data_IF_456717285940
#
_entry.id   IF_456717285940
#
_cell.length_a   1.000
_cell.length_b   1.000
_cell.length_c   1.000
_cell.angle_alpha   90.00
_cell.angle_beta   90.00
_cell.angle_gamma   90.00
#
_symmetry.space_group_name_H-M   'P 1'
#
loop_
_entity.id
_entity.type
_entity.pdbx_description
1 polymer ?
#
# COMPACT_ATOMS: atom_id res chain seq x y z
N UNK A 1 0.76 4.48 30.03
CA UNK A 1 -0.54 3.96 29.77
C UNK A 1 -1.32 4.71 28.55
N UNK A 2 -1.36 3.71 27.71
CA UNK A 2 -2.42 4.45 26.17
C UNK A 2 -3.60 4.63 26.89
N UNK A 3 -3.76 5.72 26.52
CA UNK A 3 -5.74 6.04 27.13
C UNK A 3 -6.38 5.61 26.13
N UNK A 4 -7.91 5.79 26.40
CA UNK A 4 -8.48 4.80 25.48
C UNK A 4 -8.96 5.43 24.11
N UNK A 5 -8.90 6.82 23.90
CA UNK A 5 -8.79 7.25 22.73
C UNK A 5 -8.12 6.98 21.28
N UNK A 6 -6.86 6.55 21.70
CA UNK A 6 -6.10 6.52 20.01
C UNK A 6 -5.45 7.84 19.63
N UNK A 7 -4.76 7.77 19.31
CA UNK A 7 -3.97 9.29 18.29
C UNK A 7 -5.24 9.74 17.52
N UNK A 8 -5.54 10.86 17.27
CA UNK A 8 -6.21 11.97 16.50
C UNK A 8 -6.44 11.29 15.25
N UNK A 9 -8.17 11.11 14.52
CA UNK A 9 -8.05 10.44 13.56
C UNK A 9 -8.74 11.59 12.47
N UNK A 10 -8.02 11.21 10.97
CA UNK A 10 -8.11 12.50 10.05
C UNK A 10 -9.54 11.95 9.24
N UNK A 11 -10.20 12.99 9.20
CA UNK A 11 -11.32 12.67 8.15
C UNK A 11 -11.42 12.67 7.11
N UNK A 12 -12.14 11.36 6.82
CA UNK A 12 -11.43 10.71 5.12
C UNK A 12 -12.14 11.95 4.20
N UNK A 13 -11.82 12.14 2.89
CA UNK A 13 -12.36 13.07 1.88
C UNK A 13 -12.29 13.08 1.15
N UNK A 14 -11.99 11.45 0.42
CA UNK A 14 -11.43 11.44 -1.17
C UNK A 14 -12.62 10.26 -1.46
N UNK A 15 -14.19 9.96 -1.62
CA UNK A 15 -15.21 9.13 -2.01
C UNK A 15 -14.76 8.58 -3.40
N UNK A 16 -14.97 7.50 -3.41
CA UNK A 16 -14.94 6.98 -4.34
C UNK A 16 -13.34 6.00 -4.75
N UNK A 17 -12.05 6.70 -3.85
CA UNK A 17 -10.76 6.40 -3.93
C UNK A 17 -11.22 4.67 -3.41
N UNK A 18 -10.12 3.72 -4.33
CA UNK A 18 -10.20 2.74 -3.75
C UNK A 18 -9.95 1.98 -2.01
N UNK A 19 -8.80 3.24 -1.39
CA UNK A 19 -8.05 2.95 -0.69
C UNK A 19 -8.34 3.63 0.63
N UNK A 20 -9.21 3.70 1.91
CA UNK A 20 -9.12 4.35 2.70
C UNK A 20 -7.67 4.54 3.58
N UNK A 21 -6.77 5.19 3.85
CA UNK A 21 -5.81 5.65 4.31
C UNK A 21 -5.47 5.23 5.53
N UNK A 22 -4.24 5.18 6.16
CA UNK A 22 -3.83 5.14 7.86
C UNK A 22 -4.25 5.99 8.44
N UNK A 23 -4.97 5.55 9.69
CA UNK A 23 -5.95 6.65 10.61
C UNK A 23 -7.04 7.55 10.32
N UNK A 24 -7.43 7.43 8.91
CA UNK A 24 -8.33 8.25 8.28
C UNK A 24 -9.93 7.27 9.02
N UNK A 25 -10.65 8.37 8.99
CA UNK A 25 -12.25 7.62 9.35
C UNK A 25 -13.29 8.26 8.38
N UNK A 26 -14.10 7.25 7.73
CA UNK A 26 -15.28 7.08 7.47
C UNK A 26 -16.25 7.75 7.77
N UNK A 27 -17.19 8.83 7.55
CA UNK A 27 -18.97 9.23 8.41
C UNK A 27 -19.78 8.44 7.34
N UNK A 28 -20.75 8.44 8.10
CA UNK A 28 -22.21 8.09 7.10
C UNK A 28 -22.16 9.13 5.96
N UNK A 29 -22.46 8.39 4.52
CA UNK A 29 -22.47 8.60 3.43
C UNK A 29 -21.06 8.45 2.61
N UNK A 30 -19.88 8.27 3.16
CA UNK A 30 -19.09 8.32 2.28
C UNK A 30 -18.60 6.75 1.97
N UNK A 31 -17.57 6.06 1.03
CA UNK A 31 -17.64 5.22 0.21
C UNK A 31 -16.58 4.85 -0.43
N UNK A 32 -15.88 3.94 -0.26
CA UNK A 32 -14.79 3.50 -1.14
C UNK A 32 -14.88 2.68 -2.55
N UNK A 33 -14.59 2.46 -3.59
CA UNK A 33 -15.05 1.46 -4.75
C UNK A 33 -13.89 0.60 -5.44
N UNK A 34 -13.59 -0.12 -5.78
CA UNK A 34 -12.98 -0.79 -6.63
C UNK A 34 -12.04 -0.28 -7.44
N UNK A 35 -10.90 -0.52 -8.04
CA UNK A 35 -10.49 -0.07 -9.07
C UNK A 35 -11.17 -0.52 -10.68
N UNK A 36 -11.74 -1.12 -10.68
CA UNK A 36 -12.79 -1.28 -11.98
C UNK A 36 -14.24 -0.44 -11.66
N UNK A 37 -14.52 -0.18 -10.24
CA UNK A 37 -15.64 0.25 -10.02
C UNK A 37 -16.69 -0.02 -9.84
N UNK A 38 -16.56 -1.40 -10.14
CA UNK A 38 -17.56 -2.74 -9.70
C UNK A 38 -17.96 -2.66 -8.48
N UNK A 39 -17.32 -2.74 -7.52
CA UNK A 39 -17.82 -3.19 -6.03
C UNK A 39 -17.26 -1.38 -5.35
N UNK A 40 -18.72 -1.59 -4.48
CA UNK A 40 -18.62 0.08 -3.66
C UNK A 40 -18.88 -0.39 -2.11
N UNK A 41 -17.68 -0.36 -1.05
CA UNK A 41 -17.90 -0.01 0.57
C UNK A 41 -18.39 1.16 0.54
N UNK A 42 -19.29 1.08 1.26
CA UNK A 42 -20.71 2.36 1.65
C UNK A 42 -20.77 2.73 3.43
N UNK A 43 -20.40 3.50 4.12
CA UNK A 43 -20.64 3.34 5.34
C UNK A 43 -22.18 4.32 5.26
N UNK A 44 -23.21 3.46 5.51
CA UNK A 44 -24.53 3.79 5.27
C UNK A 44 -25.28 4.64 6.49
N UNK A 45 -26.12 5.64 5.95
CA UNK A 45 -26.49 6.83 7.07
C UNK A 45 -27.10 6.35 8.47
N UNK A 46 -27.70 4.74 8.12
CA UNK A 46 -28.56 3.99 9.52
C UNK A 46 -26.69 2.74 9.91
N UNK A 47 -25.76 3.60 9.54
CA UNK A 47 -24.74 3.02 10.12
C UNK A 47 -23.73 1.30 9.68
N UNK A 48 -24.79 1.13 9.11
CA UNK A 48 -24.55 -0.54 8.36
C UNK A 48 -23.23 0.08 7.52
N UNK A 49 -21.69 -0.86 7.64
CA UNK A 49 -21.08 -0.84 6.22
C UNK A 49 -20.88 -1.65 5.32
N UNK A 50 -21.53 -1.54 4.21
CA UNK A 50 -22.12 -2.43 3.62
C UNK A 50 -21.32 -2.42 1.78
N UNK A 51 -21.02 -3.86 1.58
CA UNK A 51 -20.36 -3.52 0.12
C UNK A 51 -21.80 -4.31 -0.94
N UNK A 52 -21.33 -3.50 -1.92
CA UNK A 52 -22.21 -3.21 -2.90
C UNK A 52 -21.23 -4.15 -4.36
N UNK A 53 -21.88 -4.71 -5.24
CA UNK A 53 -21.86 -5.28 -6.51
C UNK A 53 -22.81 -5.10 -7.69
N UNK A 54 -22.34 -3.99 -8.33
CA UNK A 54 -23.18 -3.21 -9.24
C UNK A 54 -24.26 -2.54 -8.84
N UNK A 55 -24.31 -2.34 -7.50
CA UNK A 55 -25.12 -1.85 -7.17
C UNK A 55 -26.04 -2.48 -6.51
N UNK A 56 -26.01 -3.76 -6.66
CA UNK A 56 -26.97 -4.67 -5.84
C UNK A 56 -26.10 -5.42 -4.32
N UNK A 57 -26.64 -5.17 -3.59
CA UNK A 57 -25.94 -5.27 -1.82
C UNK A 57 -25.27 -6.67 -1.91
N UNK A 58 -23.92 -7.05 -1.65
CA UNK A 58 -23.43 -7.99 -1.70
C UNK A 58 -22.69 -8.68 -0.35
N UNK A 59 -22.46 -7.65 0.51
CA UNK A 59 -22.47 -7.96 1.92
C UNK A 59 -22.37 -6.87 3.04
N UNK A 60 -22.67 -7.21 4.35
CA UNK A 60 -22.77 -5.88 5.48
C UNK A 60 -21.78 -6.43 6.21
N UNK A 61 -21.34 -5.49 6.81
CA UNK A 61 -20.68 -6.12 8.34
C UNK A 61 -21.00 -6.39 9.81
N UNK A 62 -21.24 -7.57 9.78
CA UNK A 62 -22.11 -8.44 10.62
C UNK A 62 -21.19 -9.35 11.13
N UNK A 63 -21.35 -10.41 12.34
CA UNK A 63 -20.63 -10.94 12.75
C UNK A 63 -20.14 -12.69 12.21
N UNK A 64 -18.67 -12.87 11.81
CA UNK A 64 -18.09 -13.94 11.64
C UNK A 64 -17.14 -14.54 12.56
N UNK A 65 -16.48 -15.68 12.00
CA UNK A 65 -15.25 -16.24 12.26
C UNK A 65 -14.33 -15.15 12.94
N UNK A 66 -14.02 -14.02 12.47
CA UNK A 66 -12.67 -13.08 12.43
C UNK A 66 -13.38 -11.60 12.19
N UNK A 67 -14.44 -11.39 13.22
CA UNK A 67 -14.95 -10.25 13.72
C UNK A 67 -15.14 -10.46 14.98
N UNK A 68 -15.55 -9.39 16.03
CA UNK A 68 -15.88 -9.25 16.95
C UNK A 68 -17.18 -8.34 17.28
N UNK A 69 -17.96 -8.06 17.95
CA UNK A 69 -19.25 -7.06 18.22
C UNK A 69 -18.97 -7.11 19.75
N UNK A 70 -17.97 -5.70 19.87
CA UNK A 70 -18.01 -5.07 21.35
C UNK A 70 -18.72 -3.89 21.74
N UNK A 71 -18.99 -3.36 23.32
CA UNK A 71 -19.33 -2.50 23.45
C UNK A 71 -18.72 -0.98 22.54
N UNK A 72 -19.75 0.04 21.95
CA UNK A 72 -18.72 1.21 21.52
C UNK A 72 -18.22 2.23 22.32
N UNK A 73 -17.30 2.83 22.14
CA UNK A 73 -16.24 3.64 22.89
C UNK A 73 -16.52 4.80 23.12
N UNK A 74 -17.05 4.94 23.86
CA UNK A 74 -18.36 6.61 24.36
C UNK A 74 -17.49 8.02 23.93
N UNK A 75 -16.12 8.20 23.48
CA UNK A 75 -15.24 8.86 23.19
C UNK A 75 -15.30 9.42 21.58
N UNK A 76 -15.74 7.92 20.79
CA UNK A 76 -15.44 7.91 18.99
C UNK A 76 -17.08 8.33 19.00
N UNK A 77 -17.31 9.28 18.01
CA UNK A 77 -18.59 8.92 17.16
C UNK A 77 -18.74 8.44 16.40
N UNK A 78 -20.39 8.22 15.86
CA UNK A 78 -20.80 6.73 14.54
C UNK A 78 -19.34 7.16 13.17
N UNK A 79 -18.41 6.03 13.13
CA UNK A 79 -17.78 6.05 11.84
C UNK A 79 -17.75 4.97 11.57
N UNK A 80 -16.59 4.68 11.21
CA UNK A 80 -15.30 3.56 10.80
C UNK A 80 -14.09 3.98 10.15
N UNK A 81 -13.28 3.34 10.83
CA UNK A 81 -11.67 3.77 10.72
C UNK A 81 -10.93 2.32 11.00
N UNK A 82 -9.83 2.42 10.12
CA UNK A 82 -8.52 1.40 10.48
C UNK A 82 -7.85 2.25 11.70
N UNK A 83 -7.27 1.30 12.54
CA UNK A 83 -6.49 0.90 13.88
C UNK A 83 -6.20 -0.18 14.14
N UNK A 84 -4.90 -0.41 12.83
CA UNK A 84 -4.77 -1.72 12.74
C UNK A 84 -5.54 -3.02 12.31
N UNK A 85 -6.87 -2.88 13.07
CA UNK A 85 -8.07 -3.49 12.39
C UNK A 85 -9.30 -2.45 11.91
N UNK A 86 -9.93 -2.70 11.26
CA UNK A 86 -11.32 -2.48 10.95
C UNK A 86 -12.34 -2.09 12.12
N UNK A 87 -12.47 -1.06 12.37
CA UNK A 87 -13.61 -0.34 13.74
C UNK A 87 -14.63 0.38 12.91
N UNK A 88 -16.08 -0.44 13.29
CA UNK A 88 -17.13 0.69 12.96
C UNK A 88 -17.86 1.09 14.57
N UNK A 89 -17.67 1.98 14.78
CA UNK A 89 -18.47 2.47 15.95
C UNK A 89 -20.19 2.74 15.62
N UNK A 90 -21.09 1.84 15.98
CA UNK A 90 -22.36 2.43 15.73
C UNK A 90 -23.13 2.90 17.46
N UNK A 91 -23.51 3.91 17.79
CA UNK A 91 -24.07 4.32 18.89
C UNK A 91 -25.47 3.95 18.79
N UNK A 92 -26.00 3.81 17.55
CA UNK A 92 -27.27 3.75 16.65
C UNK A 92 -27.56 2.23 17.68
N UNK A 93 -26.97 1.18 17.04
CA UNK A 93 -27.30 0.04 17.79
C UNK A 93 -26.30 -0.11 19.40
N UNK A 94 -25.78 0.81 19.92
CA UNK A 94 -24.95 0.46 20.89
C UNK A 94 -23.95 -0.50 20.53
N UNK A 95 -23.50 -1.00 19.49
CA UNK A 95 -22.32 -1.85 19.26
C UNK A 95 -21.18 -1.09 18.34
N UNK A 96 -20.15 -1.91 18.20
CA UNK A 96 -18.20 -1.44 17.74
C UNK A 96 -17.85 -2.87 17.32
N UNK A 97 -17.95 -2.98 15.60
CA UNK A 97 -17.91 -4.11 15.22
C UNK A 97 -16.13 -4.05 14.72
N UNK A 98 -15.85 -4.44 15.19
CA UNK A 98 -14.26 -5.04 14.74
C UNK A 98 -13.62 -6.30 14.06
N UNK A 99 -12.38 -6.16 13.38
CA UNK A 99 -11.60 -7.26 12.60
C UNK A 99 -11.06 -7.89 13.47
N UNK A 100 -10.84 -9.49 13.34
CA UNK A 100 -9.48 -10.19 13.86
C UNK A 100 -8.57 -10.39 13.35
N UNK A 101 -7.40 -9.27 13.26
CA UNK A 101 -6.32 -9.51 12.36
C UNK A 101 -5.30 -10.56 13.07
N UNK A 102 -4.45 -10.59 12.12
CA UNK A 102 -3.36 -11.39 12.43
C UNK A 102 -2.35 -9.97 13.42
N UNK A 103 -1.09 -11.01 14.59
CA UNK A 103 -0.54 -10.18 15.40
C UNK A 103 0.30 -8.84 14.56
N UNK A 104 0.67 -7.88 15.04
CA UNK A 104 1.56 -6.79 14.19
C UNK A 104 2.77 -7.01 14.91
N UNK A 105 3.90 -6.65 13.70
CA UNK A 105 5.09 -7.36 14.30
C UNK A 105 5.78 -6.23 15.15
N UNK A 106 4.72 -5.27 15.52
CA UNK A 106 5.48 -4.32 16.82
C UNK A 106 4.39 -3.70 17.49
N UNK A 107 4.02 -2.71 17.60
CA UNK A 107 3.04 -2.14 18.33
C UNK A 107 2.23 -2.04 17.80
N UNK A 108 0.89 -1.81 18.11
CA UNK A 108 -0.46 -1.77 17.35
C UNK A 108 -0.36 -0.31 16.91
N UNK A 109 0.33 0.46 17.59
CA UNK A 109 -0.42 2.25 17.29
C UNK A 109 0.87 2.44 16.44
N UNK A 110 2.14 1.74 16.39
CA UNK A 110 2.90 1.91 15.09
C UNK A 110 2.24 1.03 13.82
N UNK A 111 1.44 -0.01 14.16
CA UNK A 111 0.80 -0.17 13.03
C UNK A 111 -0.27 0.40 12.16
N UNK A 112 -1.36 1.03 13.18
CA UNK A 112 -1.94 1.68 12.84
C UNK A 112 -1.46 3.34 11.67
N UNK A 113 -0.03 3.64 12.14
CA UNK A 113 0.51 4.90 11.22
C UNK A 113 0.62 4.22 9.71
N UNK A 114 0.08 3.39 9.36
CA UNK A 114 0.66 2.43 8.04
C UNK A 114 0.04 1.22 7.53
N UNK A 115 -1.23 0.89 8.37
CA UNK A 115 -2.56 0.15 7.68
C UNK A 115 -3.22 0.74 7.47
N UNK A 116 -3.96 0.11 5.84
CA UNK A 116 -4.82 0.48 5.21
C UNK A 116 -6.20 -0.23 4.89
N UNK A 117 -6.70 0.14 4.52
CA UNK A 117 -7.78 -0.94 4.22
C UNK A 117 -8.24 -0.46 2.64
N UNK A 118 -8.18 -1.84 1.96
CA UNK A 118 -8.55 -1.70 0.14
C UNK A 118 -10.26 -2.43 -0.16
N UNK A 119 -10.61 -1.63 -1.01
CA UNK A 119 -11.52 -2.61 -1.67
C UNK A 119 -10.93 -2.77 -3.48
N UNK A 120 -11.11 -4.50 -3.32
CA UNK A 120 -10.27 -4.59 -4.73
C UNK A 120 -11.08 -4.97 -5.09
N UNK A 121 -10.97 -5.66 -7.16
CA UNK A 121 -11.99 -5.57 -8.29
C UNK A 121 -12.34 -6.97 -8.20
N UNK A 122 -11.97 -8.42 -7.36
CA UNK A 122 -12.60 -9.29 -6.94
C UNK A 122 -13.30 -9.17 -5.86
N UNK A 123 -13.86 -8.02 -5.06
CA UNK A 123 -15.11 -7.76 -4.12
C UNK A 123 -14.42 -8.09 -3.12
N UNK A 124 -13.12 -7.92 -2.67
CA UNK A 124 -12.52 -8.12 -0.94
C UNK A 124 -12.53 -7.18 -0.54
N UNK A 125 -12.38 -7.32 0.62
CA UNK A 125 -11.83 -5.61 1.29
C UNK A 125 -10.83 -6.32 2.25
N UNK A 126 -9.62 -5.90 2.11
CA UNK A 126 -8.07 -6.28 2.58
C UNK A 126 -7.84 -5.73 3.76
N UNK A 127 -7.24 -5.95 4.96
CA UNK A 127 -6.69 -4.70 5.85
C UNK A 127 -5.22 -4.64 5.42
N UNK A 128 -4.12 -3.39 5.57
CA UNK A 128 -2.91 -4.20 4.82
C UNK A 128 -2.40 -3.54 5.86
N UNK A 129 -1.05 -3.87 6.37
CA UNK A 129 0.28 -3.17 6.96
C UNK A 129 0.96 -3.24 6.18
N UNK A 130 1.39 -1.89 5.12
CA UNK A 130 2.48 -1.52 4.75
C UNK A 130 3.44 -1.15 5.51
N UNK A 131 4.98 -2.11 5.29
CA UNK A 131 6.27 -1.98 6.22
C UNK A 131 6.86 -1.05 5.33
N UNK A 132 7.38 -0.02 5.55
CA UNK A 132 8.81 0.53 4.52
C UNK A 132 9.55 0.03 5.03
N UNK A 133 10.81 -0.61 4.26
CA UNK A 133 12.00 -0.57 4.81
C UNK A 133 13.19 -0.07 4.43
N UNK A 134 13.14 0.56 3.49
CA UNK A 134 14.12 1.73 2.98
C UNK A 134 13.30 2.79 2.67
N UNK A 135 13.43 4.31 2.96
CA UNK A 135 13.36 5.08 1.84
C UNK A 135 14.32 5.90 1.57
N UNK A 136 14.70 5.79 -0.04
CA UNK A 136 15.54 6.84 -0.47
C UNK A 136 15.27 8.35 -0.76
N UNK A 137 13.93 8.83 -0.07
CA UNK A 137 13.90 9.83 -0.03
C UNK A 137 12.44 10.26 1.08
N UNK A 138 13.24 10.51 2.38
CA UNK A 138 12.31 10.71 3.79
C UNK A 138 11.65 12.21 3.63
N UNK A 139 11.92 12.69 2.95
CA UNK A 139 11.38 14.17 2.79
C UNK A 139 9.94 14.02 1.77
N UNK A 140 9.80 13.36 1.43
CA UNK A 140 8.59 13.15 0.13
C UNK A 140 7.61 11.87 0.66
N UNK A 141 6.43 12.23 1.06
CA UNK A 141 5.88 11.28 1.63
C UNK A 141 5.55 10.04 0.71
N UNK A 142 5.24 8.85 1.13
CA UNK A 142 5.13 7.80 0.59
C UNK A 142 3.93 7.71 0.80
N UNK A 143 2.58 7.59 -0.40
CA UNK A 143 1.19 8.01 -0.50
C UNK A 143 0.57 6.60 -1.01
N UNK A 144 -0.21 6.08 0.42
CA UNK A 144 -0.82 5.22 0.25
C UNK A 144 -2.08 5.04 -0.60
N UNK A 145 -2.30 3.96 -2.08
CA UNK A 145 -3.21 3.78 -2.75
C UNK A 145 -2.65 4.73 -4.02
N UNK A 146 -1.43 5.98 -4.29
CA UNK A 146 -1.03 6.39 -5.30
C UNK A 146 -0.18 5.06 -6.24
N UNK A 147 -0.93 5.76 -7.42
CA UNK A 147 -0.30 5.04 -8.08
C UNK A 147 1.26 4.97 -8.39
N UNK A 148 2.30 3.31 -8.66
CA UNK A 148 3.73 3.50 -9.25
C UNK A 148 4.22 2.69 -9.71
N UNK A 149 5.43 2.72 -10.21
CA UNK A 149 6.03 1.61 -10.96
C UNK A 149 6.40 1.11 -9.21
N UNK A 150 6.35 -0.55 -10.15
CA UNK A 150 6.67 -1.35 -8.75
C UNK A 150 7.91 -2.32 -9.51
N UNK A 151 8.68 -2.58 -8.95
CA UNK A 151 9.87 -3.43 -9.30
C UNK A 151 9.88 -4.59 -8.23
N UNK A 152 9.45 -5.51 -8.72
CA UNK A 152 9.30 -7.27 -7.80
C UNK A 152 10.62 -7.35 -7.93
N UNK A 153 10.63 -8.56 -6.84
CA UNK A 153 12.03 -9.55 -7.49
C UNK A 153 12.11 -10.75 -7.68
N UNK A 154 12.78 -11.03 -9.06
CA UNK A 154 13.74 -10.16 -9.13
C UNK A 154 14.16 -9.28 -10.50
N UNK A 155 13.86 -7.42 -10.07
CA UNK A 155 14.29 -6.86 -11.25
C UNK A 155 15.09 -6.36 -11.82
N UNK A 156 15.98 -6.19 -12.74
CA UNK A 156 16.61 -4.95 -13.20
C UNK A 156 16.63 -4.16 -13.80
N UNK A 157 17.29 -2.63 -13.84
CA UNK A 157 17.11 -1.74 -14.00
C UNK A 157 18.53 -1.55 -15.06
N UNK A 158 17.79 -1.54 -16.79
CA UNK A 158 18.27 -1.80 -17.73
C UNK A 158 19.32 -0.28 -17.64
N UNK A 159 20.68 -0.55 -18.41
CA UNK A 159 21.74 1.29 -18.12
C UNK A 159 21.19 1.74 -19.10
N UNK A 160 20.95 2.92 -18.94
CA UNK A 160 20.46 4.46 -19.91
C UNK A 160 18.87 4.07 -20.06
N UNK A 161 18.58 3.59 -19.49
CA UNK A 161 16.58 3.37 -19.63
C UNK A 161 15.94 3.78 -18.67
N UNK A 162 15.02 5.24 -19.04
CA UNK A 162 14.93 5.63 -17.62
C UNK A 162 13.43 5.57 -17.43
N UNK A 163 12.78 4.92 -15.91
CA UNK A 163 11.35 4.15 -15.32
C UNK A 163 11.03 4.94 -15.13
N UNK A 164 9.85 5.66 -15.42
CA UNK A 164 9.00 6.84 -15.19
C UNK A 164 7.33 6.11 -14.64
N UNK A 165 7.18 6.92 -13.32
CA UNK A 165 6.00 7.42 -12.32
C UNK A 165 5.26 8.36 -12.59
N UNK A 166 4.95 9.02 -13.82
CA UNK A 166 3.92 10.83 -13.59
C UNK A 166 5.31 10.94 -13.68
N UNK A 167 5.35 12.60 -13.26
CA UNK A 167 6.59 13.00 -13.03
C UNK A 167 8.21 12.55 -12.36
N UNK A 168 7.74 11.40 -11.41
CA UNK A 168 9.06 10.67 -10.72
C UNK A 168 9.94 9.56 -11.98
N UNK A 169 10.99 10.08 -11.66
CA UNK A 169 11.48 8.80 -12.62
C UNK A 169 12.93 8.09 -11.56
N UNK A 170 13.43 7.14 -12.52
CA UNK A 170 14.93 6.24 -11.78
C UNK A 170 15.19 5.79 -12.79
N UNK A 171 16.69 6.37 -13.12
CA UNK A 171 17.59 6.08 -14.34
C UNK A 171 18.98 5.10 -13.58
N UNK A 172 19.04 3.85 -13.91
CA UNK A 172 20.80 3.28 -13.76
C UNK A 172 21.35 4.22 -15.28
N UNK A 173 22.52 4.81 -14.62
CA UNK A 173 23.00 5.97 -15.66
C UNK A 173 24.17 5.72 -16.61
N UNK A 174 24.85 5.93 -17.42
CA UNK A 174 25.83 5.92 -18.22
C UNK A 174 27.19 5.40 -17.31
N UNK A 175 27.03 6.26 -16.49
CA UNK A 175 28.50 6.45 -15.67
C UNK A 175 28.22 5.82 -14.50
N UNK A 176 27.16 4.95 -14.26
CA UNK A 176 27.24 3.83 -13.54
C UNK A 176 26.25 4.03 -12.24
N UNK A 177 25.65 5.01 -12.20
CA UNK A 177 25.05 5.72 -10.65
C UNK A 177 23.34 5.44 -10.66
N UNK A 178 22.84 4.76 -10.12
CA UNK A 178 21.23 4.98 -10.03
C UNK A 178 20.74 6.16 -8.89
N UNK A 179 19.89 6.89 -10.11
CA UNK A 179 19.22 7.89 -9.83
C UNK A 179 18.33 8.42 -9.74
N UNK A 180 17.54 8.62 -8.83
CA UNK A 180 15.89 8.89 -8.79
C UNK A 180 15.64 10.61 -8.83
N UNK A 181 14.75 10.81 -9.94
CA UNK A 181 14.10 11.89 -10.17
C UNK A 181 12.65 12.36 -9.86
N UNK A 182 12.32 13.63 -9.53
CA UNK A 182 11.08 14.16 -9.30
C UNK A 182 10.84 15.14 -10.56
N UNK A 183 10.02 15.90 -10.24
CA UNK A 183 9.29 17.16 -11.66
C UNK A 183 10.69 17.99 -11.71
N UNK A 184 10.73 18.08 -13.30
CA UNK A 184 11.70 19.22 -13.88
C UNK A 184 13.48 18.20 -13.76
N UNK A 185 13.71 17.09 -13.65
CA UNK A 185 14.37 16.57 -13.72
C UNK A 185 15.33 16.98 -12.25
N UNK A 186 14.94 17.17 -11.34
CA UNK A 186 15.08 17.29 -9.45
C UNK A 186 15.36 16.27 -9.20
N UNK A 187 17.21 16.14 -8.80
CA UNK A 187 17.83 14.95 -7.98
C UNK A 187 16.69 14.59 -6.64
N UNK A 188 16.47 13.83 -6.73
CA UNK A 188 15.54 13.26 -5.30
C UNK A 188 16.59 12.49 -4.48
N UNK A 189 17.41 11.48 -5.02
CA UNK A 189 17.82 10.78 -4.32
C UNK A 189 19.20 10.07 -5.38
N UNK A 190 20.66 9.68 -5.14
CA UNK A 190 21.55 9.15 -5.98
C UNK A 190 22.10 7.76 -4.84
N UNK A 191 22.56 6.61 -5.62
CA UNK A 191 23.33 5.76 -4.87
C UNK A 191 24.77 6.10 -4.59
N UNK A 192 25.25 7.41 -5.67
CA UNK A 192 26.52 7.54 -5.62
C UNK A 192 27.76 6.92 -6.26
N UNK A 193 27.43 5.89 -7.05
CA UNK A 193 27.71 4.99 -7.57
C UNK A 193 28.90 5.34 -9.09
N UNK A 194 28.10 6.75 -8.95
CA UNK A 194 29.69 6.97 -10.96
C UNK A 194 30.72 6.91 -10.62
N UNK A 195 31.13 6.21 -12.02
CA UNK A 195 32.89 6.13 -12.42
C UNK A 195 33.38 4.98 -11.24
N UNK A 196 32.50 4.18 -10.24
CA UNK A 196 32.93 2.89 -9.41
C UNK A 196 32.57 1.62 -10.04
N UNK A 197 32.57 1.64 -11.56
CA UNK A 197 32.53 0.56 -12.28
C UNK A 197 31.00 -0.24 -12.04
N UNK A 198 30.70 0.76 -12.01
CA UNK A 198 29.06 -0.29 -11.80
C UNK A 198 28.60 -0.33 -13.05
N UNK A 199 28.10 -2.04 -13.29
CA UNK A 199 27.56 -2.72 -14.23
C UNK A 199 26.40 -3.32 -14.08
N UNK A 200 25.45 -3.39 -13.05
CA UNK A 200 24.43 -4.07 -12.74
C UNK A 200 23.73 -3.25 -11.61
N UNK A 201 22.15 -2.99 -11.58
CA UNK A 201 21.35 -2.54 -10.65
C UNK A 201 20.22 -3.28 -10.44
N UNK A 202 19.78 -4.16 -9.67
CA UNK A 202 19.23 -4.74 -9.53
C UNK A 202 18.18 -5.10 -8.13
N UNK A 203 16.82 -5.10 -8.34
CA UNK A 203 16.29 -5.18 -7.14
C UNK A 203 16.04 -7.10 -6.73
N UNK A 204 16.61 -7.73 -5.90
CA UNK A 204 16.46 -9.18 -5.79
C UNK A 204 15.62 -9.68 -5.24
N UNK A 205 15.37 -11.10 -5.48
CA UNK A 205 14.45 -11.92 -5.10
C UNK A 205 14.25 -11.80 -3.70
N UNK A 206 15.51 -11.48 -3.07
CA UNK A 206 15.61 -11.46 -1.27
C UNK A 206 15.12 -10.25 -1.01
N UNK A 207 14.85 -9.11 -1.60
CA UNK A 207 14.31 -7.83 -1.37
C UNK A 207 15.10 -6.32 -0.86
N UNK A 208 16.40 -7.01 -1.11
CA UNK A 208 17.33 -6.02 -1.79
C UNK A 208 17.17 -5.10 -2.58
N UNK A 209 17.99 -4.10 -2.61
CA UNK A 209 18.11 -3.13 -4.37
C UNK A 209 19.57 -3.06 -3.79
N UNK A 210 20.24 -3.54 -5.14
CA UNK A 210 21.89 -3.56 -4.93
C UNK A 210 22.46 -2.72 -6.38
N UNK A 211 23.58 -2.25 -6.25
CA UNK A 211 24.49 -1.70 -7.20
C UNK A 211 25.73 -2.69 -7.22
N UNK A 212 25.81 -3.57 -8.25
CA UNK A 212 27.36 -4.13 -8.27
C UNK A 212 28.09 -3.11 -9.28
N UNK A 213 29.99 -3.89 -9.42
CA UNK A 213 30.74 -3.63 -10.40
C UNK A 213 30.54 -5.06 -10.58
N UNK A 214 31.26 -5.12 -11.66
CA UNK A 214 31.85 -6.48 -12.18
C UNK A 214 32.38 -8.11 -10.80
N UNK A 215 32.23 -9.30 -11.85
CA UNK A 215 32.55 -10.08 -10.38
C UNK A 215 31.48 -9.78 -9.27
N UNK A 216 29.93 -9.57 -9.42
CA UNK A 216 29.49 -8.94 -8.54
C UNK A 216 29.77 -8.60 -6.97
N UNK A 217 30.63 -7.53 -7.33
CA UNK A 217 31.25 -6.81 -6.21
C UNK A 217 30.28 -5.86 -5.69
N UNK A 218 29.38 -5.56 -4.33
CA UNK A 218 28.13 -4.53 -4.10
C UNK A 218 29.41 -3.71 -4.00
N UNK A 219 28.38 -2.27 -4.75
CA UNK A 219 28.84 -1.34 -4.77
C UNK A 219 27.91 -0.08 -3.49
N UNK A 220 26.83 -0.82 -3.88
CA UNK A 220 25.91 -0.24 -2.89
C UNK A 220 24.39 -0.77 -3.05
N UNK A 221 23.88 -1.28 -1.19
CA UNK A 221 22.85 -1.43 -1.14
C UNK A 221 21.91 -0.98 -0.01
N UNK A 222 20.80 -1.71 -0.21
CA UNK A 222 19.79 -0.99 0.55
C UNK A 222 19.52 -1.51 1.83
N UNK A 223 20.49 -2.60 2.44
CA UNK A 223 20.45 -3.38 3.16
C UNK A 223 19.11 -4.03 3.59
N UNK A 224 18.49 -4.02 2.77
CA UNK A 224 16.77 -4.82 2.82
C UNK A 224 16.83 -6.53 2.70
N UNK A 225 18.10 -7.26 2.80
CA UNK A 225 17.64 -8.29 2.27
C UNK A 225 17.06 -9.74 3.22
N UNK A 226 16.44 -10.83 2.93
CA UNK A 226 15.75 -11.47 3.54
C UNK A 226 14.28 -11.48 3.73
N UNK A 227 13.83 -10.13 2.54
CA UNK A 227 12.46 -9.40 3.00
C UNK A 227 11.75 -10.19 1.68
N UNK A 228 11.89 -11.25 1.39
CA UNK A 228 11.20 -11.78 -0.05
C UNK A 228 9.45 -11.24 -0.24
N UNK A 229 9.35 -10.89 -1.67
CA UNK A 229 8.22 -10.17 -1.79
C UNK A 229 8.00 -8.98 -1.28
N UNK A 230 8.98 -7.80 -0.70
CA UNK A 230 9.04 -6.91 -1.08
C UNK A 230 9.01 -6.45 -2.14
N UNK A 231 8.74 -4.94 -2.44
CA UNK A 231 9.15 -4.24 -3.77
C UNK A 231 9.68 -2.82 -3.97
N UNK A 232 10.29 -2.87 -4.37
CA UNK A 232 11.01 -0.98 -4.90
C UNK A 232 9.82 -0.20 -5.57
N UNK A 233 9.72 0.79 -5.22
CA UNK A 233 8.32 1.72 -5.40
C UNK A 233 9.14 2.87 -5.98
N UNK A 234 8.16 3.57 -6.92
CA UNK A 234 8.17 5.09 -7.26
C UNK A 234 7.33 5.57 -7.72
N UNK A 235 6.85 6.50 -7.01
CA UNK A 235 5.54 6.77 -7.06
C UNK A 235 5.92 8.64 -7.59
N UNK A 236 4.58 8.94 -8.30
CA UNK A 236 4.32 10.10 -9.28
C UNK A 236 5.36 11.58 -8.57
N UNK A 237 4.75 11.57 -7.24
CA UNK A 237 5.68 12.81 -6.25
C UNK A 237 7.31 12.55 -6.29
N UNK A 238 7.97 11.44 -7.08
CA UNK A 238 9.26 11.28 -6.99
C UNK A 238 10.05 10.43 -5.54
N UNK A 239 8.38 10.01 -5.09
CA UNK A 239 9.07 9.34 -3.77
C UNK A 239 9.67 7.20 -4.11
N UNK A 240 10.32 7.00 -3.57
CA UNK A 240 11.22 6.22 -3.79
C UNK A 240 11.94 5.28 -2.52
N UNK A 241 10.70 4.14 -2.42
CA UNK A 241 10.76 3.27 -1.40
C UNK A 241 10.62 1.76 -1.58
N UNK A 242 11.39 1.00 -0.10
CA UNK A 242 11.17 -0.54 -0.26
C UNK A 242 10.37 -0.63 -0.05
N UNK A 243 9.09 -1.59 0.09
CA UNK A 243 7.58 -1.53 1.25
C UNK A 243 7.32 -3.38 0.79
N UNK A 244 6.89 -3.37 2.22
CA UNK A 244 6.85 -4.75 2.18
C UNK A 244 5.47 -4.83 3.16
N UNK A 245 4.15 -4.84 2.21
CA UNK A 245 2.68 -5.21 2.25
C UNK A 245 2.79 -6.02 2.58
N UNK A 246 1.60 -6.34 3.56
CA UNK A 246 1.55 -7.82 4.54
C UNK A 246 -0.33 -7.72 5.04
N UNK A 247 -1.06 -8.16 3.79
CA UNK A 247 -2.40 -8.62 4.61
C UNK A 247 -2.22 -8.69 6.11
N UNK A 248 -3.14 -8.19 6.59
CA UNK A 248 -3.18 -8.65 8.31
C UNK A 248 -5.04 -8.97 8.43
N UNK A 249 -5.70 -8.68 7.42
CA UNK A 249 -6.99 -9.18 7.46
C UNK A 249 -7.90 -9.19 5.90
N UNK A 250 -8.49 -9.78 5.55
CA UNK A 250 -9.95 -9.76 4.42
C UNK A 250 -11.07 -10.48 4.83
N UNK A 251 -12.26 -10.13 4.18
CA UNK A 251 -13.50 -10.32 4.29
C UNK A 251 -14.05 -11.63 3.77
N UNK A 252 -12.97 -12.11 2.98
CA UNK A 252 -13.12 -13.45 2.03
C UNK A 252 -11.46 -14.34 1.96
N UNK A 253 -11.30 -15.50 1.73
CA UNK A 253 -10.38 -16.28 1.67
C UNK A 253 -9.04 -16.60 2.77
N UNK A 254 -9.29 -15.27 3.53
CA UNK A 254 -8.50 -14.52 5.03
C UNK A 254 -8.91 -16.21 6.02
N UNK A 255 -7.47 -16.75 6.28
CA UNK A 255 -7.26 -17.21 7.72
C UNK A 255 -6.04 -16.39 8.25
N UNK A 256 -6.03 -16.61 9.78
CA UNK A 256 -4.61 -16.35 10.09
C UNK A 256 -2.95 -16.77 9.80
N UNK A 257 -3.13 -17.98 9.29
CA UNK A 257 -2.08 -19.08 8.70
C UNK A 257 -2.02 -18.77 7.38
N UNK A 258 -2.70 -18.43 6.33
CA UNK A 258 -2.39 -18.28 4.93
C UNK A 258 -1.88 -17.33 4.48
N UNK A 259 -1.09 -18.07 3.14
CA UNK A 259 0.36 -16.86 2.68
C UNK A 259 -0.62 -15.93 1.72
N UNK A 260 -1.05 -15.11 1.57
CA UNK A 260 -1.59 -14.38 0.49
C UNK A 260 -0.56 -14.18 -0.30
N UNK A 261 -1.33 -14.23 -1.92
CA UNK A 261 -0.65 -13.77 -3.10
C UNK A 261 -1.24 -12.60 -3.37
N UNK A 262 0.16 -11.83 -4.19
CA UNK A 262 -0.02 -10.58 -4.43
C UNK A 262 -0.56 -10.76 -5.95
N UNK A 263 -1.74 -9.85 -6.50
CA UNK A 263 -1.90 -9.23 -8.07
C UNK A 263 -1.50 -8.45 -7.88
N UNK A 264 -0.98 -7.99 -9.58
CA UNK A 264 -0.75 -6.51 -10.02
C UNK A 264 -1.94 -6.13 -10.68
N UNK A 265 -2.02 -5.16 -10.30
CA UNK A 265 -3.71 -4.58 -11.70
C UNK A 265 -2.74 -3.65 -12.66
N UNK A 266 -2.42 -3.48 -13.65
CA UNK A 266 -1.66 -2.78 -14.38
C UNK A 266 -2.31 -1.78 -14.34
N UNK A 267 -2.11 -0.01 -14.82
CA UNK A 267 -2.56 1.77 -15.56
C UNK A 267 -2.66 1.56 -16.56
N UNK A 268 -3.26 0.87 -17.56
CA UNK A 268 -3.46 1.19 -19.17
C UNK A 268 -4.13 2.71 -19.49
N UNK A 269 -4.08 3.42 -18.15
CA UNK A 269 -4.66 4.92 -18.58
C UNK A 269 -4.15 5.99 -19.23
N UNK A 270 -2.26 5.74 -18.82
CA UNK A 270 -1.61 6.68 -19.30
C UNK A 270 -1.04 6.48 -20.95
N UNK A 271 -0.84 7.27 -21.67
CA UNK A 271 -0.04 7.14 -23.07
C UNK A 271 1.37 6.50 -22.63
N UNK A 272 2.03 6.75 -21.54
CA UNK A 272 3.51 5.96 -21.85
C UNK A 272 3.51 5.25 -21.07
N UNK A 273 2.25 4.22 -20.42
CA UNK A 273 1.94 3.07 -19.71
C UNK A 273 1.15 2.11 -20.81
N UNK A 274 1.13 2.24 -22.01
CA UNK A 274 0.70 1.60 -23.11
C UNK A 274 1.73 0.33 -23.19
N UNK A 275 2.24 -0.42 -22.43
CA UNK A 275 2.90 -1.49 -22.04
C UNK A 275 4.63 -2.02 -23.10
N UNK A 276 4.70 -0.56 -23.72
CA UNK A 276 6.18 -0.81 -24.08
C UNK A 276 7.49 -0.75 -23.19
N UNK A 277 7.04 -0.07 -21.71
CA UNK A 277 8.11 -0.03 -20.87
C UNK A 277 8.23 -1.36 -19.81
N UNK A 278 10.25 -1.32 -19.63
CA UNK A 278 10.05 -2.75 -19.16
C UNK A 278 9.87 -3.16 -18.29
N UNK A 279 9.07 -2.18 -17.17
CA UNK A 279 8.03 -2.57 -16.26
C UNK A 279 7.01 -1.75 -15.78
N UNK A 280 5.53 -2.30 -16.43
CA UNK A 280 4.32 -1.62 -16.32
C UNK A 280 4.41 -0.53 -14.64
N UNK A 281 3.38 0.31 -15.14
CA UNK A 281 3.06 0.78 -13.77
C UNK A 281 1.87 0.18 -13.48
N UNK A 282 1.48 0.18 -11.80
CA UNK A 282 0.05 -0.36 -11.21
C UNK A 282 -0.21 0.64 -10.47
N UNK A 283 -1.58 0.58 -11.02
CA UNK A 283 -2.83 1.43 -10.31
C UNK A 283 -2.82 1.23 -8.73
N UNK A 284 -2.90 -0.07 -8.77
CA UNK A 284 -3.21 -0.59 -7.51
C UNK A 284 -2.28 -2.44 -7.09
N UNK A 285 -2.49 -2.74 -5.83
CA UNK A 285 -2.06 -4.27 -5.85
C UNK A 285 -3.13 -4.89 -4.89
N UNK A 286 -3.51 -6.25 -5.43
CA UNK A 286 -4.25 -6.74 -4.68
C UNK A 286 -3.87 -8.01 -4.11
N UNK A 287 -4.78 -9.02 -3.49
CA UNK A 287 -4.75 -10.10 -2.70
C UNK A 287 -5.38 -11.24 -2.72
N UNK A 288 -4.99 -12.31 -3.46
CA UNK A 288 -5.90 -13.44 -3.04
C UNK A 288 -4.88 -14.75 -1.92
N UNK A 289 -6.50 -14.97 -1.81
CA UNK A 289 -5.66 -15.97 -0.24
C UNK A 289 -6.78 -17.23 -0.63
#
# INVERSE_FOLDING_TARGET
>A
MAGPLGPPRIQFTNNGSPVLPPRNSMSPGQYLESPSKRFKLLLQPDMNLALYDNGALAWVADGNAYTNTLNPVAAVPNCFYVYYGGVLVDHTRNRCWTTVNTTAVDSVEAAANRTYLQVQDDGNIVIIDSQTLWNGTPSIPVVTGSAAVIFPGPSELVRGQPYFAGDGAIIFQGDGNVVNYGPNWSVRWASYTQNKGAVKAVFQADGNFVVYAANDVPLWNSGTAGRPGASLRLQPNGSLAIVQDVPVWARFGYTPTIRARKIYYPDTTSPEHNGTAPYPTYGHIGWEF
#
